data_IF_128631799706
#
_entry.id   IF_128631799706
#
_cell.length_a   1.000
_cell.length_b   1.000
_cell.length_c   1.000
_cell.angle_alpha   90.00
_cell.angle_beta   90.00
_cell.angle_gamma   90.00
#
_symmetry.space_group_name_H-M   'P 1'
#
loop_
_entity.id
_entity.type
_entity.pdbx_description
1 polymer ?
#
# COMPACT_ATOMS: atom_id res chain seq x y z
N UNK A 1 -0.85 -30.99 0.76
CA UNK A 1 -1.28 -30.13 -0.76
C UNK A 1 -0.45 -29.13 -1.33
N UNK A 2 -0.32 -29.18 -2.44
CA UNK A 2 0.54 -27.61 -3.04
C UNK A 2 -0.34 -26.92 -2.42
N UNK A 3 0.63 -25.82 -2.68
CA UNK A 3 0.23 -23.85 -1.60
C UNK A 3 -0.21 -23.90 -2.79
N UNK A 4 -1.46 -23.53 -3.12
CA UNK A 4 -2.14 -22.81 -4.10
C UNK A 4 -1.55 -21.73 -4.49
N UNK A 5 -0.94 -20.94 -5.50
CA UNK A 5 -0.45 -19.70 -5.42
C UNK A 5 -1.60 -18.48 -5.58
N UNK A 6 -2.11 -18.15 -4.18
CA UNK A 6 -3.25 -17.50 -3.60
C UNK A 6 -2.30 -15.67 -4.35
N UNK A 7 -0.92 -15.54 -4.35
CA UNK A 7 -0.22 -14.65 -4.70
C UNK A 7 -1.13 -13.65 -6.30
N UNK A 8 -1.68 -14.66 -6.88
CA UNK A 8 -2.39 -13.83 -8.15
C UNK A 8 -4.14 -13.27 -7.53
N UNK A 9 -4.51 -13.56 -6.30
CA UNK A 9 -5.74 -13.20 -6.08
C UNK A 9 -5.46 -11.49 -5.41
N UNK A 10 -4.54 -10.98 -5.47
CA UNK A 10 -3.57 -9.87 -4.92
C UNK A 10 -4.24 -8.77 -5.21
N UNK A 11 -4.47 -7.45 -5.30
CA UNK A 11 -4.31 -6.44 -6.17
C UNK A 11 -2.93 -5.81 -5.95
N UNK A 12 -2.56 -5.40 -7.38
CA UNK A 12 -1.26 -4.61 -7.77
C UNK A 12 -0.77 -4.46 -6.56
N UNK A 13 0.58 -4.28 -6.71
CA UNK A 13 1.21 -3.82 -5.23
C UNK A 13 1.97 -2.54 -5.30
N UNK A 14 0.62 -1.74 -5.77
CA UNK A 14 0.76 0.15 -5.80
C UNK A 14 0.64 0.72 -4.85
N UNK A 15 1.21 1.40 -4.24
CA UNK A 15 2.23 1.26 -4.33
C UNK A 15 3.22 0.32 -3.66
N UNK A 16 4.33 0.11 -4.00
CA UNK A 16 5.66 -0.89 -3.49
C UNK A 16 6.12 -0.79 -1.57
N UNK A 17 5.27 -1.11 -1.04
CA UNK A 17 5.29 -1.23 0.47
C UNK A 17 6.96 -1.63 0.66
N UNK A 18 7.33 -2.39 -0.07
CA UNK A 18 8.97 -2.92 0.32
C UNK A 18 10.10 -1.43 0.17
N UNK A 19 9.63 -0.42 -0.21
CA UNK A 19 10.75 0.16 -0.83
C UNK A 19 10.70 1.26 0.27
N UNK A 20 9.79 1.70 1.21
CA UNK A 20 10.10 2.64 2.65
C UNK A 20 10.88 1.67 3.74
N UNK A 21 10.59 0.52 4.03
CA UNK A 21 11.01 -0.17 4.78
C UNK A 21 12.52 -0.32 4.57
N UNK A 22 13.00 -1.03 2.97
CA UNK A 22 14.57 -0.74 2.66
C UNK A 22 15.19 0.62 3.10
N UNK A 23 14.34 1.93 2.53
CA UNK A 23 14.63 3.25 3.23
C UNK A 23 15.41 3.27 4.80
N UNK A 24 13.87 2.93 4.87
CA UNK A 24 14.27 2.92 6.96
C UNK A 24 15.04 2.04 7.22
N UNK A 25 15.74 0.95 7.05
CA UNK A 25 16.58 0.15 6.88
C UNK A 25 18.00 0.67 6.78
N UNK A 26 18.14 1.21 5.74
CA UNK A 26 19.41 2.03 5.48
C UNK A 26 19.39 3.37 6.28
N UNK A 27 18.66 3.96 6.89
CA UNK A 27 18.69 5.02 7.42
C UNK A 27 19.15 5.06 9.09
N UNK A 28 19.44 3.58 9.50
CA UNK A 28 19.78 2.78 10.72
C UNK A 28 21.32 2.80 10.52
N UNK A 29 22.10 3.38 11.72
CA UNK A 29 23.50 3.09 11.50
C UNK A 29 23.78 2.04 11.34
N UNK A 30 23.37 0.66 11.65
CA UNK A 30 23.74 -0.82 11.42
C UNK A 30 23.73 -1.41 10.28
N UNK A 31 22.70 -0.58 9.34
CA UNK A 31 22.64 -1.17 7.78
C UNK A 31 22.98 -0.27 6.77
N UNK A 32 23.33 1.14 7.17
CA UNK A 32 23.55 2.31 6.52
C UNK A 32 25.25 1.91 5.23
N UNK A 33 25.92 0.80 5.84
CA UNK A 33 26.87 0.67 4.86
C UNK A 33 26.74 -0.91 3.90
N UNK A 34 25.39 -1.24 3.75
CA UNK A 34 24.92 -2.40 3.04
C UNK A 34 24.39 -2.06 1.99
N UNK A 35 25.43 -2.40 0.94
CA UNK A 35 25.37 -2.00 -0.38
C UNK A 35 24.51 -2.57 -1.25
N UNK A 36 24.26 -3.93 -0.99
CA UNK A 36 23.06 -4.72 -1.82
C UNK A 36 21.93 -4.15 -1.64
N UNK A 37 21.79 -3.38 0.21
CA UNK A 37 19.94 -3.21 0.22
C UNK A 37 19.87 -1.85 -1.07
N UNK A 38 20.97 -1.01 -0.83
CA UNK A 38 21.17 0.06 -1.74
C UNK A 38 20.94 0.14 -3.18
N UNK A 39 21.77 -1.12 -3.79
CA UNK A 39 21.59 -1.74 -4.94
C UNK A 39 20.12 -1.62 -5.51
N UNK A 40 19.01 -2.80 -4.43
CA UNK A 40 17.97 -2.72 -4.58
C UNK A 40 17.12 -1.91 -4.62
N UNK A 41 17.34 -0.98 -3.75
CA UNK A 41 16.65 0.01 -3.45
C UNK A 41 16.30 0.94 -4.78
N UNK A 42 17.86 1.19 -5.48
CA UNK A 42 18.29 1.81 -7.02
C UNK A 42 17.33 1.12 -8.17
N UNK A 43 17.48 -0.22 -8.24
CA UNK A 43 16.58 -0.84 -9.05
C UNK A 43 15.66 -1.00 -8.84
N UNK A 44 14.61 -0.77 -8.05
CA UNK A 44 13.63 -0.57 -7.98
C UNK A 44 12.93 0.94 -8.16
N UNK A 45 13.53 1.79 -7.99
CA UNK A 45 13.12 3.07 -8.02
C UNK A 45 13.99 3.46 -9.38
N UNK A 46 14.65 3.02 -10.15
CA UNK A 46 15.22 2.88 -11.72
C UNK A 46 14.15 2.22 -12.53
N UNK A 47 13.55 0.98 -12.64
CA UNK A 47 12.43 0.04 -12.90
C UNK A 47 11.00 1.01 -13.00
N UNK A 48 10.50 1.36 -11.34
CA UNK A 48 9.26 2.29 -11.22
C UNK A 48 9.75 3.92 -11.95
N UNK A 49 10.50 4.29 -11.85
CA UNK A 49 10.78 6.02 -12.80
C UNK A 49 10.23 6.54 -10.76
N UNK A 50 10.45 6.25 -9.98
CA UNK A 50 10.48 7.02 -8.52
C UNK A 50 11.01 8.24 -8.39
N UNK A 51 10.94 9.35 -9.50
CA UNK A 51 11.54 10.62 -9.31
C UNK A 51 11.53 11.39 -8.42
N UNK A 52 10.03 11.47 -7.52
CA UNK A 52 9.90 12.14 -6.56
C UNK A 52 10.30 11.48 -5.17
N UNK A 53 10.29 10.07 -5.22
CA UNK A 53 10.76 9.31 -3.93
C UNK A 53 12.48 9.04 -3.62
N UNK A 54 12.97 9.19 -4.80
CA UNK A 54 14.27 9.14 -5.10
C UNK A 54 14.87 10.71 -4.78
N UNK A 55 14.48 12.00 -4.83
CA UNK A 55 14.48 13.21 -3.66
C UNK A 55 14.44 13.11 -2.45
N UNK A 56 13.45 11.76 -2.24
CA UNK A 56 13.48 12.03 -0.50
C UNK A 56 14.20 11.13 0.04
N UNK A 57 14.87 10.53 -1.06
CA UNK A 57 15.94 9.12 -0.64
C UNK A 57 17.03 9.62 -0.32
N UNK A 58 17.10 10.62 -1.15
CA UNK A 58 18.50 10.99 -1.34
C UNK A 58 18.82 11.75 -0.32
N UNK A 59 17.66 12.96 -0.07
CA UNK A 59 17.91 13.75 1.15
C UNK A 59 17.64 13.47 2.73
N UNK A 60 17.42 11.96 2.79
CA UNK A 60 16.95 11.43 3.94
C UNK A 60 18.15 10.63 4.10
N UNK A 61 18.91 10.18 2.94
CA UNK A 61 20.37 9.76 3.39
C UNK A 61 21.34 10.10 3.01
N UNK A 62 21.65 11.51 2.50
CA UNK A 62 22.41 12.11 2.61
C UNK A 62 23.10 12.05 1.19
N UNK A 63 22.87 10.88 0.35
CA UNK A 63 23.46 10.54 -1.09
C UNK A 63 23.05 11.49 -1.97
N UNK A 64 24.31 11.19 -2.73
CA UNK A 64 24.66 12.53 -4.09
C UNK A 64 23.72 12.19 -4.99
N UNK A 65 22.98 13.49 -5.41
CA UNK A 65 21.92 13.11 -6.55
C UNK A 65 22.14 13.13 -7.73
N UNK A 66 21.91 11.87 -8.64
CA UNK A 66 22.44 11.68 -9.68
C UNK A 66 21.38 12.33 -10.83
N UNK A 67 21.90 13.64 -11.10
CA UNK A 67 20.97 14.33 -11.86
C UNK A 67 20.44 13.73 -13.07
N UNK A 68 21.81 13.08 -13.63
CA UNK A 68 21.00 12.75 -15.51
C UNK A 68 20.07 11.35 -15.28
N UNK A 69 20.20 10.74 -13.97
CA UNK A 69 18.92 9.66 -14.02
C UNK A 69 17.42 9.97 -13.60
N UNK A 70 17.83 11.52 -12.71
CA UNK A 70 16.54 12.10 -11.82
C UNK A 70 15.87 12.65 -13.13
N UNK A 71 16.91 13.67 -14.67
CA UNK A 71 16.10 14.13 -15.39
C UNK A 71 15.73 12.76 -16.55
N UNK A 72 15.93 11.79 -17.11
CA UNK A 72 15.88 10.72 -17.38
C UNK A 72 14.23 10.16 -17.00
N UNK A 73 14.01 9.94 -15.87
CA UNK A 73 12.84 9.65 -15.23
C UNK A 73 11.43 10.62 -14.88
N UNK A 74 12.36 12.18 -14.77
CA UNK A 74 11.04 13.61 -15.31
C UNK A 74 10.67 13.23 -16.59
N UNK A 75 11.78 13.25 -17.71
CA UNK A 75 11.09 13.09 -19.03
C UNK A 75 10.14 12.05 -18.60
N UNK A 76 10.31 10.67 -18.87
CA UNK A 76 9.50 9.16 -18.96
C UNK A 76 8.37 9.66 -18.12
N UNK A 77 8.40 10.50 -17.29
CA UNK A 77 7.02 10.43 -16.18
C UNK A 77 6.36 11.44 -17.03
N UNK A 78 6.96 12.75 -17.19
CA UNK A 78 5.91 13.99 -18.38
C UNK A 78 5.34 13.24 -19.28
N UNK A 79 6.19 12.58 -20.45
CA UNK A 79 5.39 11.53 -21.44
C UNK A 79 4.82 10.89 -21.04
N UNK A 80 4.62 9.74 -20.00
CA UNK A 80 3.41 8.85 -19.72
C UNK A 80 2.48 10.24 -19.30
N UNK A 81 2.78 10.60 -18.61
CA UNK A 81 1.56 11.68 -17.85
C UNK A 81 0.97 12.32 -18.83
N UNK A 82 1.17 12.63 -20.15
CA UNK A 82 1.33 13.63 -20.94
C UNK A 82 0.02 12.27 -21.70
N UNK A 83 0.48 11.18 -22.44
CA UNK A 83 -0.47 10.32 -23.04
C UNK A 83 -1.78 9.47 -21.87
N UNK A 84 -1.45 9.88 -20.00
CA UNK A 84 -2.86 9.21 -19.38
C UNK A 84 -3.01 10.76 -20.09
N UNK A 85 -3.08 12.34 -20.01
CA UNK A 85 -3.89 13.04 -20.13
C UNK A 85 -4.92 13.31 -20.84
N UNK A 86 -4.03 12.76 -22.49
CA UNK A 86 -4.32 12.73 -23.67
C UNK A 86 -5.41 11.79 -23.71
N UNK A 87 -4.94 10.53 -22.92
CA UNK A 87 -6.39 9.27 -23.03
C UNK A 87 -7.48 9.72 -22.16
N UNK A 88 -7.40 10.77 -21.18
CA UNK A 88 -8.51 11.32 -20.35
C UNK A 88 -9.46 12.06 -21.52
N UNK A 89 -8.91 13.41 -22.25
CA UNK A 89 -9.40 14.34 -22.85
C UNK A 89 -10.42 13.52 -23.75
N UNK A 90 -9.77 12.58 -24.30
CA UNK A 90 -9.89 11.08 -25.30
C UNK A 90 -12.08 10.44 -24.67
N UNK A 91 -11.06 9.92 -23.13
CA UNK A 91 -12.29 9.63 -22.86
C UNK A 91 -13.57 10.41 -22.84
N UNK A 92 -13.18 11.73 -21.70
CA UNK A 92 -14.12 12.64 -21.43
C UNK A 92 -14.78 13.54 -22.95
N UNK A 93 -14.57 13.35 -23.96
CA UNK A 93 -14.68 13.74 -25.10
C UNK A 93 -15.66 12.62 -26.11
N UNK A 94 -15.25 11.33 -26.12
CA UNK A 94 -15.71 10.74 -27.51
C UNK A 94 -16.44 9.22 -26.45
N UNK A 95 -16.16 9.07 -24.89
CA UNK A 95 -16.54 7.18 -24.09
C UNK A 95 -17.68 8.10 -23.65
N UNK A 96 -17.72 7.18 -22.79
CA UNK A 96 -19.15 7.30 -21.32
C UNK A 96 -18.14 7.31 -19.81
N UNK A 97 -18.80 7.69 -19.12
CA UNK A 97 -18.38 7.77 -17.39
C UNK A 97 -17.31 6.80 -17.06
N UNK A 98 -18.02 5.83 -17.60
CA UNK A 98 -17.02 4.08 -17.22
C UNK A 98 -15.45 4.21 -17.81
N UNK A 99 -15.56 4.86 -18.87
CA UNK A 99 -14.01 4.59 -19.62
C UNK A 99 -13.12 6.20 -18.99
N UNK A 100 -13.89 7.24 -18.58
CA UNK A 100 -13.73 8.24 -18.10
C UNK A 100 -12.48 7.85 -16.52
N UNK A 101 -13.43 6.93 -15.89
CA UNK A 101 -13.43 6.62 -14.57
C UNK A 101 -11.75 5.90 -14.57
N UNK A 102 -12.03 4.81 -15.66
CA UNK A 102 -10.92 3.94 -15.88
C UNK A 102 -9.54 4.33 -16.07
N UNK A 103 -9.61 5.26 -16.96
CA UNK A 103 -8.52 6.82 -16.99
C UNK A 103 -7.84 7.32 -16.30
N UNK A 104 -8.89 7.94 -15.39
CA UNK A 104 -8.53 8.42 -14.14
C UNK A 104 -7.78 7.35 -13.23
N UNK A 105 -8.53 6.72 -12.93
CA UNK A 105 -7.58 5.43 -11.96
C UNK A 105 -6.44 4.90 -12.71
N UNK A 106 -6.37 4.75 -13.87
CA UNK A 106 -4.65 4.42 -14.39
C UNK A 106 -4.14 5.73 -13.67
N UNK A 107 -4.31 7.25 -14.26
CA UNK A 107 -3.46 8.38 -13.74
C UNK A 107 -3.25 8.03 -12.33
N UNK A 108 -3.89 7.80 -11.49
CA UNK A 108 -3.74 8.20 -10.13
C UNK A 108 -2.65 6.57 -9.53
N UNK A 109 -3.24 5.72 -9.80
CA UNK A 109 -1.98 4.53 -10.33
C UNK A 109 -0.63 4.69 -10.28
N UNK A 110 -0.32 5.49 -11.50
CA UNK A 110 0.81 5.83 -12.02
C UNK A 110 1.10 6.81 -11.18
N UNK A 111 0.76 7.72 -10.75
CA UNK A 111 0.77 8.73 -9.70
C UNK A 111 1.12 8.17 -8.67
N UNK A 112 0.60 7.11 -8.18
CA UNK A 112 1.17 6.58 -6.95
C UNK A 112 2.45 5.74 -7.28
N UNK A 113 2.48 4.73 -8.20
CA UNK A 113 3.82 4.84 -8.75
C UNK A 113 5.13 5.32 -8.78
N UNK A 114 4.87 6.81 -9.10
CA UNK A 114 6.05 7.60 -9.12
C UNK A 114 6.08 8.49 -7.95
N UNK A 115 5.10 7.77 -6.55
CA UNK A 115 5.44 8.36 -5.26
C UNK A 115 5.03 10.21 -5.56
N UNK A 116 4.32 10.71 -6.48
CA UNK A 116 3.78 12.13 -6.23
C UNK A 116 2.33 11.65 -5.08
N UNK A 117 3.01 11.99 -3.94
CA UNK A 117 1.59 12.39 -2.62
C UNK A 117 0.42 13.08 -3.54
N UNK A 118 0.77 14.57 -3.46
CA UNK A 118 -0.40 15.09 -3.73
C UNK A 118 -1.34 15.61 -5.11
N UNK A 119 -0.54 14.90 -5.96
CA UNK A 119 -0.62 14.89 -7.27
C UNK A 119 -2.08 13.15 -6.79
N UNK A 120 -1.56 12.54 -6.87
CA UNK A 120 -2.39 11.34 -6.44
C UNK A 120 -3.12 11.49 -5.53
N UNK A 121 -3.70 11.73 -4.23
CA UNK A 121 -4.41 12.27 -3.74
C UNK A 121 -5.86 12.94 -4.30
N UNK A 122 -4.93 13.91 -4.68
CA UNK A 122 -6.17 14.79 -6.03
C UNK A 122 -6.30 14.11 -7.25
N UNK A 123 -6.17 13.08 -7.62
CA UNK A 123 -6.63 12.31 -8.65
C UNK A 123 -7.59 10.94 -7.83
N UNK A 124 -7.11 10.47 -7.50
CA UNK A 124 -7.86 10.04 -6.37
C UNK A 124 -9.21 10.63 -5.48
N UNK A 125 -9.48 11.59 -5.74
CA UNK A 125 -10.39 12.41 -5.15
C UNK A 125 -11.43 12.57 -6.57
N UNK A 126 -10.77 13.08 -7.51
CA UNK A 126 -12.06 12.88 -9.02
C UNK A 126 -12.58 11.47 -9.48
N UNK A 127 -11.33 10.69 -8.91
CA UNK A 127 -11.79 8.93 -9.82
C UNK A 127 -12.94 8.77 -8.25
N UNK A 128 -12.88 9.20 -7.46
CA UNK A 128 -14.09 9.02 -5.92
C UNK A 128 -15.26 9.26 -6.53
N UNK A 129 -15.08 10.79 -6.95
CA UNK A 129 -16.47 11.80 -7.57
C UNK A 129 -17.21 10.92 -8.21
N UNK A 130 -16.58 10.35 -9.12
CA UNK A 130 -16.81 10.31 -10.45
C UNK A 130 -17.28 8.35 -10.44
N UNK A 131 -17.24 7.70 -9.29
CA UNK A 131 -17.32 6.24 -9.18
C UNK A 131 -18.25 6.24 -8.34
N UNK A 132 -19.41 5.46 -8.69
CA UNK A 132 -21.34 5.48 -8.10
C UNK A 132 -20.84 3.97 -7.34
N UNK A 133 -20.07 2.64 -7.77
CA UNK A 133 -20.01 1.10 -7.42
C UNK A 133 -19.56 1.80 -5.94
N UNK A 134 -19.88 1.05 -4.63
CA UNK A 134 -19.53 1.15 -3.57
C UNK A 134 -18.04 0.16 -3.61
N UNK A 135 -18.36 -0.87 -4.33
CA UNK A 135 -16.67 -2.02 -4.21
C UNK A 135 -15.73 -1.23 -5.08
N UNK A 136 -15.84 -0.26 -5.63
CA UNK A 136 -14.98 1.04 -6.58
C UNK A 136 -14.36 1.68 -5.46
N UNK A 137 -15.26 2.35 -4.50
CA UNK A 137 -14.89 3.54 -3.72
C UNK A 137 -13.89 2.87 -2.87
N UNK A 138 -14.33 1.76 -2.78
CA UNK A 138 -13.62 0.90 -1.54
C UNK A 138 -12.12 0.97 -1.72
N UNK A 139 -12.33 0.37 -2.98
CA UNK A 139 -10.71 -0.02 -3.80
C UNK A 139 -10.11 1.46 -3.80
N UNK A 140 -10.48 2.31 -4.21
CA UNK A 140 -9.99 3.90 -4.36
C UNK A 140 -9.27 4.35 -2.66
N UNK A 141 -10.24 3.77 -1.29
CA UNK A 141 -10.08 4.06 -0.07
C UNK A 141 -8.64 3.19 0.53
N UNK A 142 -8.76 1.89 -0.04
CA UNK A 142 -7.77 1.34 0.30
C UNK A 142 -6.51 2.15 -0.52
N UNK A 143 -6.03 2.23 -1.97
CA UNK A 143 -5.10 2.90 -2.05
C UNK A 143 -4.94 4.40 -1.39
N UNK A 144 -5.46 4.81 -0.95
CA UNK A 144 -5.34 6.24 -0.28
C UNK A 144 -4.87 5.54 1.16
N UNK A 145 -5.08 4.21 1.84
CA UNK A 145 -4.51 3.64 3.01
C UNK A 145 -3.42 3.51 3.00
N UNK A 146 -2.47 2.96 1.57
CA UNK A 146 -1.57 2.45 1.42
C UNK A 146 -0.62 3.25 1.08
N UNK A 147 -0.79 4.38 0.31
CA UNK A 147 -0.15 5.79 0.83
C UNK A 147 0.27 6.54 1.81
N UNK A 148 -0.89 6.35 2.32
CA UNK A 148 -0.66 6.80 3.65
C UNK A 148 0.16 6.15 4.90
N UNK A 149 0.51 5.04 4.81
CA UNK A 149 1.41 4.20 5.19
C UNK A 149 2.50 3.81 4.40
N UNK A 150 2.86 4.02 3.29
CA UNK A 150 3.84 4.58 2.50
C UNK A 150 4.99 5.97 3.09
N UNK A 151 3.88 6.91 3.27
CA UNK A 151 4.36 8.19 4.08
C UNK A 151 4.50 8.28 5.14
N UNK A 152 4.16 7.14 5.75
CA UNK A 152 3.73 7.28 7.88
C UNK A 152 2.98 8.22 8.39
N UNK A 153 1.90 8.94 7.05
CA UNK A 153 1.16 9.95 7.53
C UNK A 153 -0.30 9.44 8.62
N UNK A 154 -0.04 9.37 9.75
CA UNK A 154 -0.95 9.20 10.55
C UNK A 154 -2.31 9.45 10.68
N UNK A 155 -2.77 11.23 10.24
CA UNK A 155 -3.49 11.34 9.73
C UNK A 155 -4.66 11.14 8.60
N UNK A 156 -4.18 10.69 7.30
CA UNK A 156 -4.35 10.88 6.43
C UNK A 156 -4.76 9.10 6.54
N UNK A 157 -4.27 8.51 7.19
CA UNK A 157 -4.69 6.84 7.68
C UNK A 157 -5.83 6.91 8.57
N UNK A 158 -5.82 7.44 9.46
CA UNK A 158 -6.97 7.43 10.64
C UNK A 158 -8.12 7.74 9.76
N UNK A 159 -8.61 8.74 9.11
CA UNK A 159 -9.48 9.28 8.12
C UNK A 159 -9.58 8.12 7.26
N UNK A 160 -9.03 7.86 6.25
CA UNK A 160 -9.19 7.01 5.33
C UNK A 160 -9.88 5.04 5.81
N UNK A 161 -9.60 4.62 7.67
CA UNK A 161 -9.72 3.84 7.79
C UNK A 161 -10.93 3.99 8.41
N UNK A 162 -11.47 5.20 9.10
CA UNK A 162 -13.15 5.88 9.33
C UNK A 162 -13.86 5.66 8.19
N UNK A 163 -13.29 6.38 6.99
CA UNK A 163 -14.14 6.37 6.20
C UNK A 163 -14.54 4.89 5.27
N UNK A 164 -13.51 3.87 5.42
CA UNK A 164 -13.52 2.29 4.90
C UNK A 164 -14.44 1.88 5.60
N UNK A 165 -14.32 1.69 7.13
CA UNK A 165 -15.19 1.43 7.98
C UNK A 165 -16.92 1.60 7.37
N UNK A 166 -17.41 2.96 7.50
CA UNK A 166 -18.69 3.34 7.05
C UNK A 166 -19.15 2.20 5.54
N UNK A 167 -18.48 2.71 4.62
CA UNK A 167 -18.55 1.81 3.62
C UNK A 167 -18.48 0.63 3.44
N UNK A 168 -17.78 0.28 4.60
CA UNK A 168 -17.83 -2.04 4.46
C UNK A 168 -19.49 -2.24 4.73
N UNK A 169 -19.69 -1.02 6.25
CA UNK A 169 -21.15 -1.38 7.06
C UNK A 169 -22.61 -1.26 5.92
N UNK A 170 -22.14 -0.24 5.10
CA UNK A 170 -23.26 -0.36 3.97
C UNK A 170 -22.85 -1.23 2.78
N UNK A 171 -21.61 -1.61 2.56
CA UNK A 171 -21.28 -2.55 1.12
C UNK A 171 -21.46 -3.98 1.20
N UNK A 172 -21.65 -4.41 2.52
CA UNK A 172 -21.97 -5.92 3.26
C UNK A 172 -20.49 -6.91 2.93
N UNK A 173 -19.79 -5.88 1.87
CA UNK A 173 -18.54 -7.25 1.36
C UNK A 173 -17.44 -7.57 2.42
N UNK A 174 -17.69 -8.60 2.77
CA UNK A 174 -16.64 -9.94 3.87
C UNK A 174 -15.60 -10.00 3.25
N UNK A 175 -15.09 -9.87 1.79
CA UNK A 175 -13.25 -10.08 1.32
C UNK A 175 -12.95 -8.80 1.69
N UNK A 176 -13.55 -7.98 1.39
CA UNK A 176 -12.89 -6.30 1.76
C UNK A 176 -12.91 -5.93 3.50
N UNK A 177 -13.73 -6.84 4.13
CA UNK A 177 -13.79 -6.33 5.41
C UNK A 177 -12.59 -6.75 5.90
N UNK A 178 -12.02 -8.53 5.40
CA UNK A 178 -10.97 -8.39 6.18
C UNK A 178 -9.57 -7.81 5.83
N UNK A 179 -9.91 -7.88 4.34
CA UNK A 179 -8.77 -6.76 4.05
C UNK A 179 -8.60 -5.21 4.52
N UNK A 180 -9.75 -4.41 5.36
CA UNK A 180 -9.87 -3.79 6.29
C UNK A 180 -9.35 -4.09 7.72
N UNK A 181 -9.24 -4.88 8.13
CA UNK A 181 -8.75 -5.50 9.28
C UNK A 181 -7.55 -5.57 9.50
N UNK A 182 -6.80 -5.79 8.36
CA UNK A 182 -5.64 -6.40 8.13
C UNK A 182 -4.78 -4.97 8.02
N UNK A 183 -5.21 -4.25 6.75
CA UNK A 183 -4.30 -2.74 7.29
C UNK A 183 -5.15 -1.95 8.41
N UNK A 184 -5.75 -2.37 9.29
CA UNK A 184 -6.08 -1.57 10.55
C UNK A 184 -5.26 -2.46 11.74
N UNK A 185 -4.99 -3.77 11.53
CA UNK A 185 -3.78 -4.64 12.18
C UNK A 185 -2.83 -3.42 12.28
N UNK A 186 -2.27 -3.32 11.27
CA UNK A 186 -0.94 -3.05 10.33
C UNK A 186 -0.41 -1.66 10.90
N UNK A 187 -1.70 -0.62 10.87
CA UNK A 187 -2.12 0.66 11.54
C UNK A 187 -1.49 0.46 13.17
N UNK A 188 -2.60 -0.15 13.75
CA UNK A 188 -2.42 -0.70 15.25
C UNK A 188 -0.64 -1.07 15.83
N UNK A 189 -0.57 -2.06 14.88
CA UNK A 189 1.55 -1.92 15.32
C UNK A 189 2.07 -1.04 15.54
N UNK A 190 1.95 0.38 14.39
CA UNK A 190 2.45 1.28 14.17
C UNK A 190 2.59 2.39 15.14
N UNK A 191 1.43 2.36 15.80
CA UNK A 191 0.56 3.32 16.89
C UNK A 191 0.96 2.13 18.39
N UNK A 192 1.58 1.04 18.39
CA UNK A 192 2.08 0.44 19.22
C UNK A 192 0.60 -0.13 20.21
N UNK A 193 -0.43 -0.09 19.87
CA UNK A 193 -1.65 -0.69 20.27
C UNK A 193 -1.33 -2.43 19.87
N UNK A 194 -1.43 -3.26 20.31
CA UNK A 194 -0.75 -4.69 20.53
C UNK A 194 -1.90 -5.40 20.63
N UNK A 195 -2.57 -5.12 21.87
CA UNK A 195 -4.07 -5.90 21.50
C UNK A 195 -5.23 -5.57 20.65
N UNK A 196 -5.55 -4.46 20.40
CA UNK A 196 -6.30 -4.29 18.91
C UNK A 196 -5.32 -5.29 17.85
N UNK A 197 -4.50 -4.75 17.32
CA UNK A 197 -3.50 -5.72 17.12
C UNK A 197 -3.59 -7.23 16.58
N UNK A 198 -3.63 -7.98 17.22
CA UNK A 198 -3.75 -9.29 17.61
C UNK A 198 -5.36 -9.82 17.94
N UNK A 199 -5.92 -8.85 18.16
CA UNK A 199 -7.56 -9.45 17.87
C UNK A 199 -7.84 -9.23 16.18
N UNK A 200 -7.45 -8.35 15.79
CA UNK A 200 -7.43 -8.14 14.16
C UNK A 200 -6.74 -8.79 12.93
N UNK A 201 -5.24 -9.32 13.64
CA UNK A 201 -4.21 -10.31 12.91
C UNK A 201 -5.25 -11.96 13.25
N UNK A 202 -5.79 -12.02 14.32
CA UNK A 202 -5.96 -13.54 15.14
C UNK A 202 -7.50 -13.60 13.70
N UNK A 203 -8.48 -12.81 14.17
CA UNK A 203 -9.43 -12.77 12.78
C UNK A 203 -9.21 -13.17 11.58
N UNK A 204 -7.80 -12.98 10.90
CA UNK A 204 -7.68 -12.90 9.66
C UNK A 204 -6.91 -13.69 8.99
N UNK A 205 -6.27 -14.46 10.09
CA UNK A 205 -5.15 -15.49 9.67
C UNK A 205 -5.74 -16.43 8.58
N UNK A 206 -7.30 -16.86 9.20
CA UNK A 206 -7.58 -18.31 8.47
C UNK A 206 -8.14 -17.26 7.04
N UNK A 207 -8.27 -16.19 6.56
CA UNK A 207 -8.99 -16.12 5.64
C UNK A 207 -8.30 -14.98 5.07
N UNK A 208 -7.47 -14.68 4.94
CA UNK A 208 -5.67 -13.72 4.38
C UNK A 208 -5.72 -13.60 2.68
N UNK A 209 -6.05 -12.87 2.27
CA UNK A 209 -6.14 -12.22 1.01
C UNK A 209 -5.18 -11.06 0.62
N UNK A 210 -4.76 -10.73 1.54
CA UNK A 210 -3.89 -9.40 1.65
C UNK A 210 -2.37 -9.36 1.02
N UNK A 211 -2.33 -10.02 -0.11
CA UNK A 211 -1.08 -10.52 -0.76
C UNK A 211 0.01 -8.82 -0.94
N UNK A 212 -0.72 -7.55 -1.24
CA UNK A 212 -0.10 -6.39 -1.45
C UNK A 212 0.62 -5.70 -0.60
N UNK A 213 0.13 -6.32 0.95
CA UNK A 213 0.88 -5.62 2.12
C UNK A 213 2.25 -6.50 3.15
N UNK A 214 2.35 -7.57 2.50
CA UNK A 214 3.10 -8.89 3.26
C UNK A 214 2.90 -10.27 2.26
N UNK A 215 3.67 -10.68 2.21
CA UNK A 215 3.84 -12.41 2.08
C UNK A 215 2.89 -13.23 3.11
N UNK A 216 1.84 -14.00 3.02
CA UNK A 216 1.27 -15.32 3.96
C UNK A 216 2.64 -15.79 5.33
N UNK A 217 3.73 -15.93 4.64
CA UNK A 217 4.22 -16.51 5.74
C UNK A 217 4.81 -15.66 6.51
N UNK A 218 4.73 -14.34 6.31
CA UNK A 218 5.43 -13.00 6.92
C UNK A 218 4.44 -12.22 8.06
N UNK A 219 3.44 -12.33 7.52
CA UNK A 219 1.86 -12.55 8.34
C UNK A 219 1.64 -13.47 9.36
N UNK A 220 1.38 -14.51 8.99
CA UNK A 220 1.30 -15.11 10.46
C UNK A 220 2.63 -15.29 11.02
N UNK A 221 3.76 -14.69 10.61
CA UNK A 221 4.92 -14.52 11.67
C UNK A 221 4.75 -13.17 12.68
N UNK A 222 4.52 -12.26 11.74
CA UNK A 222 3.86 -11.04 12.78
C UNK A 222 2.55 -11.31 13.67
N UNK A 223 1.57 -12.08 13.52
CA UNK A 223 0.42 -12.82 14.00
C UNK A 223 1.37 -13.35 15.46
N UNK A 224 2.12 -14.39 15.31
CA UNK A 224 2.70 -14.94 16.25
C UNK A 224 3.01 -13.92 17.46
N UNK A 225 3.78 -13.33 16.84
CA UNK A 225 4.46 -12.10 17.82
C UNK A 225 3.84 -11.07 18.40
N UNK A 226 2.72 -10.39 17.92
CA UNK A 226 2.20 -10.15 18.60
C UNK A 226 0.63 -10.73 19.75
N UNK A 227 0.89 -11.85 19.21
CA UNK A 227 -0.03 -13.06 20.02
C UNK A 227 0.07 -12.88 21.74
N UNK A 228 1.80 -12.91 20.92
CA UNK A 228 2.72 -13.64 22.26
C UNK A 228 3.24 -12.38 22.99
N UNK A 229 2.73 -11.21 22.93
CA UNK A 229 2.95 -9.94 23.59
C UNK A 229 1.70 -9.67 24.24
N UNK A 230 0.02 -9.51 22.81
CA UNK A 230 -0.85 -9.62 23.73
C UNK A 230 -1.58 -10.12 25.05
N UNK A 231 -1.69 -11.60 24.28
CA UNK A 231 -2.50 -12.58 24.77
C UNK A 231 -2.08 -13.01 25.99
N UNK A 232 -3.13 -13.11 27.26
CA UNK A 232 -2.75 -14.15 28.21
C UNK A 232 -1.74 -15.34 27.87
N UNK A 233 -1.44 -16.02 28.90
CA UNK A 233 -0.73 -17.71 28.38
C UNK A 233 -1.46 -18.35 28.28
N UNK A 234 -3.43 -18.04 28.70
CA UNK A 234 -4.32 -19.35 28.43
C UNK A 234 -5.09 -19.05 26.76
N UNK A 235 -5.08 -17.78 26.85
CA UNK A 235 -5.85 -18.04 25.38
C UNK A 235 -5.02 -17.55 23.90
N UNK A 236 -3.63 -17.37 24.20
CA UNK A 236 -2.63 -18.01 23.47
C UNK A 236 -2.02 -19.44 23.49
N UNK A 237 -2.40 -20.11 24.53
CA UNK A 237 -2.54 -21.66 24.21
C UNK A 237 -4.15 -22.24 23.16
N UNK A 238 -5.21 -21.77 23.45
CA UNK A 238 -6.69 -22.23 23.21
C UNK A 238 -6.32 -21.32 21.32
N UNK A 239 -5.51 -20.28 21.38
CA UNK A 239 -5.87 -19.18 19.49
C UNK A 239 -4.24 -19.58 19.18
N UNK A 240 -3.07 -20.18 19.81
CA UNK A 240 -2.47 -20.47 18.84
C UNK A 240 -1.66 -21.78 18.86
N UNK A 241 -1.74 -22.04 19.82
CA UNK A 241 -0.90 -23.85 20.15
C UNK A 241 -1.61 -24.85 20.24
N UNK A 242 -3.20 -24.60 20.28
CA UNK A 242 -4.35 -25.47 19.62
C UNK A 242 -4.97 -25.66 18.29
N UNK A 243 -4.66 -24.03 17.15
CA UNK A 243 -4.73 -24.28 16.05
C UNK A 243 -3.51 -24.43 15.54
N UNK A 244 -3.25 -25.70 15.80
CA UNK A 244 -1.97 -26.25 14.95
C UNK A 244 -2.68 -27.40 14.10
N UNK A 245 -2.75 -26.71 13.33
CA UNK A 245 -2.90 -27.33 11.70
C UNK A 245 -3.78 -28.22 11.54
#
# INVERSE_FOLDING_TARGET
MPIENMEEQGLEKNPNLELPQIKFLLSMREYQNNKELAAKLLEAIEAENMAPFYEIVCKDLGWAVDNNLLQKMKTNNAEKLAQLDAAIEDAEQNLGEMEVRESNLRKAEFLCRIGDKDSALSAFRKTYDKTVSLGHRLDIVFHNIRIGLFYIDHDLITKNIEKAKSLIEEGGDWDRRNRLKVYQGLYSIAIRDFKAAATYFLDTVSTFTSYELMDYTTFVRYTVYIAMIALPRNELRDKVCLVSL
#
